data_IF_632621730508
#
_entry.id   IF_632621730508
#
_cell.length_a   1.000
_cell.length_b   1.000
_cell.length_c   1.000
_cell.angle_alpha   90.00
_cell.angle_beta   90.00
_cell.angle_gamma   90.00
#
_symmetry.space_group_name_H-M   'P 1'
#
loop_
_entity.id
_entity.type
_entity.pdbx_description
1 polymer ?
#
# COMPACT_ATOMS: atom_id res chain seq x y z
N UNK A 1 21.25 12.11 21.04
CA UNK A 1 19.88 11.52 20.52
C UNK A 1 19.05 12.24 21.80
N UNK A 2 18.43 13.43 21.81
CA UNK A 2 17.62 13.27 23.30
C UNK A 2 16.63 12.65 23.36
N UNK A 3 15.62 13.15 24.57
CA UNK A 3 14.62 12.09 24.70
C UNK A 3 13.77 12.38 23.54
N UNK A 4 13.69 13.84 23.06
CA UNK A 4 12.28 14.32 21.92
C UNK A 4 12.67 13.40 20.50
N UNK A 5 13.79 13.31 20.34
CA UNK A 5 14.19 12.13 19.28
C UNK A 5 14.21 11.21 19.31
N UNK A 6 14.33 10.60 20.54
CA UNK A 6 14.19 9.10 20.27
C UNK A 6 12.61 8.85 20.47
N UNK A 7 11.52 10.13 21.06
CA UNK A 7 10.15 9.36 20.52
C UNK A 7 9.91 9.66 19.08
N UNK A 8 10.17 10.76 18.56
CA UNK A 8 9.84 10.46 17.00
C UNK A 8 10.46 9.47 16.37
N UNK A 9 11.36 8.66 16.87
CA UNK A 9 11.63 7.87 16.03
C UNK A 9 10.83 6.72 16.70
N UNK A 10 10.45 6.12 17.50
CA UNK A 10 10.16 5.43 18.03
C UNK A 10 8.28 5.44 17.56
N UNK A 11 7.25 7.07 17.83
CA UNK A 11 6.37 7.37 16.50
C UNK A 11 6.08 6.70 15.54
N UNK A 12 7.39 6.74 14.66
CA UNK A 12 7.55 7.17 13.51
C UNK A 12 7.30 5.13 12.77
N UNK A 13 8.28 4.59 13.77
CA UNK A 13 8.46 3.37 13.70
C UNK A 13 6.98 2.76 13.94
N UNK A 14 6.43 3.35 15.04
CA UNK A 14 5.38 2.63 15.46
C UNK A 14 4.29 2.64 14.05
N UNK A 15 3.53 4.05 13.61
CA UNK A 15 2.83 4.30 12.57
C UNK A 15 2.87 3.58 11.49
N UNK A 16 4.75 3.74 11.14
CA UNK A 16 4.82 3.16 9.76
C UNK A 16 4.83 0.93 10.05
N UNK A 17 4.47 0.63 10.99
CA UNK A 17 3.88 -0.43 11.26
C UNK A 17 2.80 -0.94 11.37
N UNK A 18 1.97 0.07 11.86
CA UNK A 18 0.25 -0.19 12.53
C UNK A 18 -0.77 0.48 11.12
N UNK A 19 -0.17 1.42 10.57
CA UNK A 19 -1.31 1.42 9.54
C UNK A 19 -2.05 0.53 8.68
N UNK A 20 -0.51 0.08 7.85
CA UNK A 20 -0.94 -1.09 6.99
C UNK A 20 -2.10 -2.11 7.61
N UNK A 21 -1.43 -2.34 9.12
CA UNK A 21 -2.09 -3.54 9.54
C UNK A 21 -3.80 -3.10 10.20
N UNK A 22 -4.01 -1.87 10.43
CA UNK A 22 -5.19 -1.16 10.33
C UNK A 22 -5.93 -1.76 9.11
N UNK A 23 -5.46 -0.77 8.14
CA UNK A 23 -6.02 -0.87 6.63
C UNK A 23 -6.67 -2.28 6.63
N UNK A 24 -5.52 -3.38 6.71
CA UNK A 24 -5.62 -4.75 6.28
C UNK A 24 -6.92 -5.93 7.20
N UNK A 25 -7.03 -4.74 8.79
CA UNK A 25 -7.67 -5.37 10.16
C UNK A 25 -8.94 -5.00 9.71
N UNK A 26 -9.44 -3.85 9.33
CA UNK A 26 -10.70 -3.00 9.27
C UNK A 26 -11.60 -3.30 8.32
N UNK A 27 -10.87 -3.86 7.24
CA UNK A 27 -11.63 -4.01 6.15
C UNK A 27 -11.67 -2.79 4.73
N UNK A 28 -10.61 -2.41 5.40
CA UNK A 28 -10.10 -1.14 4.23
C UNK A 28 -9.73 -2.29 2.46
N UNK A 29 -8.35 -3.06 3.19
CA UNK A 29 -7.66 -4.31 2.41
C UNK A 29 -6.72 -2.96 1.29
N UNK A 30 -6.52 -2.17 1.83
CA UNK A 30 -5.80 -1.08 0.96
C UNK A 30 -4.68 -2.02 -0.01
N UNK A 31 -3.90 -1.78 -0.95
CA UNK A 31 -2.80 -2.45 -1.66
C UNK A 31 -1.79 -1.03 -2.39
N UNK A 32 -1.10 -2.07 -2.90
CA UNK A 32 0.08 -1.04 -3.87
C UNK A 32 -0.67 -1.40 -5.38
N UNK A 33 -0.84 -0.81 -6.05
CA UNK A 33 -1.07 -0.83 -7.47
C UNK A 33 0.70 -0.48 -8.34
N UNK A 34 1.22 -1.39 -8.49
CA UNK A 34 2.06 -1.24 -9.36
C UNK A 34 1.95 -1.10 -11.29
N UNK A 35 2.05 -0.01 -11.65
CA UNK A 35 1.49 0.38 -13.15
C UNK A 35 2.45 0.04 -14.11
N UNK A 36 3.45 -0.70 -13.71
CA UNK A 36 4.73 -0.54 -14.60
C UNK A 36 4.72 0.98 -15.19
N UNK A 37 4.52 2.07 -15.13
CA UNK A 37 5.20 3.13 -15.96
C UNK A 37 6.29 3.85 -15.00
N UNK A 38 6.88 4.75 -16.30
CA UNK A 38 7.47 5.57 -15.15
C UNK A 38 6.94 7.10 -14.65
N UNK A 39 8.05 7.53 -13.89
CA UNK A 39 7.36 8.65 -12.66
C UNK A 39 8.05 10.16 -13.85
N UNK A 40 6.81 10.06 -14.56
CA UNK A 40 6.71 11.51 -15.70
C UNK A 40 5.57 12.22 -15.83
N UNK A 41 4.56 12.49 -14.82
CA UNK A 41 3.57 12.69 -14.63
C UNK A 41 2.51 12.26 -15.81
N UNK A 42 2.15 11.36 -16.21
CA UNK A 42 1.27 10.62 -16.63
C UNK A 42 0.31 9.92 -15.61
N UNK A 43 -1.16 9.94 -15.75
CA UNK A 43 -2.19 9.09 -14.79
C UNK A 43 -2.61 7.48 -15.69
N UNK A 44 -1.65 6.57 -15.47
CA UNK A 44 -1.96 5.51 -16.60
C UNK A 44 -3.15 4.61 -16.02
N UNK A 45 -3.43 5.28 -14.68
CA UNK A 45 -5.03 4.48 -13.91
C UNK A 45 -6.15 5.02 -13.92
N UNK A 46 -6.38 5.76 -14.91
CA UNK A 46 -7.55 6.61 -14.98
C UNK A 46 -9.10 6.21 -15.08
N UNK A 47 -9.39 4.68 -15.52
CA UNK A 47 -10.20 3.85 -15.72
C UNK A 47 -10.23 2.96 -13.91
N UNK A 48 -9.15 3.02 -13.25
CA UNK A 48 -9.06 2.26 -11.96
C UNK A 48 -9.45 3.46 -10.66
N UNK A 49 -9.00 4.40 -10.70
CA UNK A 49 -8.77 5.78 -9.95
C UNK A 49 -9.38 7.37 -10.80
N UNK A 50 -10.32 7.76 -9.91
CA UNK A 50 -10.91 8.84 -10.40
C UNK A 50 -9.65 10.17 -9.99
N UNK A 51 -9.19 11.00 -11.05
CA UNK A 51 -8.11 11.75 -10.89
C UNK A 51 -7.34 12.52 -9.76
N UNK A 52 -8.79 12.93 -8.45
CA UNK A 52 -8.72 13.02 -7.36
C UNK A 52 -7.68 12.37 -6.48
N UNK A 53 -8.06 11.56 -6.84
CA UNK A 53 -7.69 10.22 -5.97
C UNK A 53 -5.96 9.62 -6.60
N UNK A 54 -6.12 9.53 -7.94
CA UNK A 54 -5.07 9.08 -8.26
C UNK A 54 -3.65 10.48 -7.89
N UNK A 55 -4.01 11.24 -7.98
CA UNK A 55 -3.08 12.67 -7.63
C UNK A 55 -3.08 12.42 -6.09
N UNK A 56 -3.55 11.83 -5.31
CA UNK A 56 -3.27 11.85 -3.75
C UNK A 56 -2.57 10.29 -3.60
N UNK A 57 -3.14 9.52 -4.63
CA UNK A 57 -1.81 8.66 -3.78
C UNK A 57 -1.07 7.87 -4.51
N UNK A 58 -0.77 8.82 -5.82
CA UNK A 58 1.01 8.81 -6.72
C UNK A 58 1.97 8.76 -5.46
N UNK A 59 2.87 7.56 -6.02
CA UNK A 59 3.82 7.68 -5.16
C UNK A 59 4.99 7.26 -5.61
N UNK A 60 6.36 7.82 -6.22
CA UNK A 60 7.11 7.39 -6.87
C UNK A 60 8.46 6.69 -5.67
N UNK A 61 8.80 5.68 -6.61
CA UNK A 61 10.19 4.56 -5.72
C UNK A 61 10.59 4.25 -6.88
N UNK A 62 12.02 4.43 -6.79
CA UNK A 62 12.81 3.99 -8.04
C UNK A 62 12.72 4.11 -9.43
N UNK A 63 11.71 5.62 -9.68
CA UNK A 63 11.54 6.38 -11.15
C UNK A 63 10.44 5.20 -11.58
N UNK A 64 9.61 4.24 -10.59
CA UNK A 64 8.40 4.14 -11.06
C UNK A 64 7.17 4.27 -10.49
N UNK A 65 6.53 4.65 -11.04
CA UNK A 65 5.34 5.21 -10.46
C UNK A 65 4.26 4.39 -9.91
N UNK A 66 4.05 4.46 -8.60
CA UNK A 66 2.92 3.29 -7.78
C UNK A 66 1.81 4.06 -7.49
N UNK A 67 0.91 3.85 -7.15
CA UNK A 67 -0.62 4.22 -6.36
C UNK A 67 -0.74 3.55 -5.04
N UNK A 68 -1.67 3.56 -3.84
CA UNK A 68 -2.05 2.95 -2.79
C UNK A 68 -3.26 3.61 -2.77
N UNK A 69 -3.89 2.71 -2.99
CA UNK A 69 -5.45 2.72 -3.08
C UNK A 69 -6.31 1.68 -2.25
N UNK A 70 -7.54 1.18 -2.45
CA UNK A 70 -8.53 0.29 -1.99
C UNK A 70 -9.86 0.16 -2.60
N UNK A 71 -10.39 -1.31 -2.83
CA UNK A 71 -11.58 -1.53 -3.24
C UNK A 71 -12.63 -0.57 -2.17
N UNK A 72 -13.13 0.49 -2.64
CA UNK A 72 -14.79 0.94 -2.13
C UNK A 72 -15.68 0.46 -2.42
N UNK A 73 -16.17 -0.10 -1.78
CA UNK A 73 -18.29 -1.10 -1.60
C UNK A 73 -18.08 -2.53 -1.97
N UNK A 74 -19.44 -2.81 -2.15
CA UNK A 74 -19.37 -4.17 -2.59
C UNK A 74 -19.27 -4.63 -4.25
N UNK A 75 -18.69 -6.33 -4.46
CA UNK A 75 -18.87 -6.24 -6.17
C UNK A 75 -20.10 -6.26 -6.64
N UNK A 76 -20.84 -6.63 -5.92
CA UNK A 76 -22.74 -6.97 -5.99
C UNK A 76 -23.38 -5.00 -6.56
N UNK A 77 -22.35 -3.88 -6.12
CA UNK A 77 -22.84 -2.27 -6.37
C UNK A 77 -22.81 -2.22 -7.93
N UNK A 78 -22.03 -3.00 -8.46
CA UNK A 78 -21.30 -2.13 -9.89
C UNK A 78 -22.38 -2.22 -10.96
N UNK A 79 -23.55 -3.03 -10.93
CA UNK A 79 -24.73 -2.92 -11.76
C UNK A 79 -25.87 -2.53 -11.14
N UNK A 80 -26.56 -1.12 -10.69
CA UNK A 80 -27.62 -0.83 -10.45
C UNK A 80 -28.33 -0.86 -11.95
N UNK A 81 -30.19 -1.84 -10.92
CA UNK A 81 -31.16 -1.82 -11.93
C UNK A 81 -32.16 -0.50 -11.74
N UNK A 82 -32.11 0.32 -12.65
CA UNK A 82 -33.09 1.69 -12.87
C UNK A 82 -33.94 0.75 -13.95
N UNK A 83 -35.12 0.66 -13.75
CA UNK A 83 -36.17 0.39 -14.97
C UNK A 83 -35.57 0.17 -16.19
N UNK A 84 -35.54 -0.83 -16.84
CA UNK A 84 -35.73 -1.35 -17.91
C UNK A 84 -34.24 -1.66 -18.90
N UNK A 85 -33.19 -1.01 -18.36
CA UNK A 85 -31.72 -1.30 -18.67
C UNK A 85 -30.84 -1.41 -17.75
N UNK A 86 -30.08 -1.98 -17.32
CA UNK A 86 -28.41 -1.82 -16.44
C UNK A 86 -28.01 -1.70 -16.70
N UNK A 87 -27.28 -0.57 -15.55
CA UNK A 87 -25.84 0.84 -15.96
C UNK A 87 -25.04 0.24 -15.30
N UNK A 88 -24.97 -0.51 -15.67
CA UNK A 88 -23.10 -0.83 -15.21
C UNK A 88 -22.32 0.25 -14.78
N UNK A 89 -21.57 0.76 -13.21
CA UNK A 89 -20.77 1.89 -13.67
C UNK A 89 -19.58 1.01 -12.91
N UNK A 90 -18.42 1.24 -13.54
CA UNK A 90 -17.35 0.57 -13.47
C UNK A 90 -16.67 0.96 -11.54
N UNK A 91 -16.52 0.07 -10.62
CA UNK A 91 -16.36 0.48 -9.41
C UNK A 91 -14.33 1.16 -10.03
N UNK A 92 -14.33 2.20 -8.79
CA UNK A 92 -12.96 3.03 -8.80
C UNK A 92 -12.90 2.81 -7.10
N UNK A 93 -11.41 1.94 -7.26
CA UNK A 93 -10.67 1.97 -5.62
C UNK A 93 -10.44 3.58 -5.22
N UNK A 94 -10.62 3.91 -4.57
CA UNK A 94 -10.63 5.03 -3.46
C UNK A 94 -8.80 5.36 -2.89
N UNK A 95 -8.80 6.53 -2.31
CA UNK A 95 -7.94 6.50 -1.31
C UNK A 95 -7.75 6.42 0.25
N UNK A 96 -7.23 5.22 1.01
CA UNK A 96 -7.39 4.58 1.81
C UNK A 96 -7.33 5.70 2.82
N UNK A 97 -7.93 5.71 3.78
CA UNK A 97 -8.17 6.41 4.85
C UNK A 97 -7.05 6.98 5.60
N UNK A 98 -6.29 7.60 5.84
CA UNK A 98 -5.60 8.17 6.71
C UNK A 98 -4.25 8.71 5.45
N UNK A 99 -4.16 8.31 4.36
CA UNK A 99 -2.77 8.53 3.76
C UNK A 99 -2.65 9.72 3.31
N UNK A 100 -3.91 10.46 2.82
CA UNK A 100 -3.09 11.86 2.78
C UNK A 100 -2.67 12.88 4.14
N UNK A 101 -2.69 12.60 4.92
CA UNK A 101 -2.33 12.82 6.46
C UNK A 101 -0.82 12.25 6.79
N UNK A 102 -0.06 11.62 5.16
CA UNK A 102 1.12 11.13 5.60
C UNK A 102 1.78 11.92 5.02
N UNK A 103 1.92 13.61 5.67
CA UNK A 103 2.89 14.51 4.85
C UNK A 103 4.32 14.25 5.31
N UNK A 104 4.60 13.36 6.19
CA UNK A 104 5.96 13.43 7.01
C UNK A 104 6.53 14.51 7.45
N UNK A 105 5.12 14.85 8.09
CA UNK A 105 5.45 15.88 9.28
C UNK A 105 5.75 15.33 10.49
N UNK A 106 6.54 15.52 11.32
CA UNK A 106 6.44 14.82 13.06
C UNK A 106 5.50 14.88 13.60
N UNK A 107 5.06 15.64 13.70
CA UNK A 107 3.51 15.92 14.63
C UNK A 107 2.30 15.19 13.64
N UNK A 108 2.25 14.37 12.32
CA UNK A 108 1.95 13.93 11.86
C UNK A 108 2.03 12.48 11.48
N UNK A 109 1.21 11.44 12.38
CA UNK A 109 2.27 10.04 12.76
C UNK A 109 3.33 9.65 12.67
N UNK A 110 3.93 10.77 13.35
CA UNK A 110 5.57 10.57 13.56
C UNK A 110 6.21 10.74 12.40
N UNK A 111 5.60 11.24 11.38
CA UNK A 111 6.91 11.85 9.92
C UNK A 111 6.76 10.50 9.02
N UNK A 112 5.66 9.79 8.99
CA UNK A 112 5.70 8.54 7.93
C UNK A 112 5.52 9.13 6.40
N UNK A 113 5.76 8.64 5.50
CA UNK A 113 5.12 9.33 4.32
C UNK A 113 4.44 7.68 3.13
N UNK A 114 3.64 8.36 2.36
CA UNK A 114 3.48 7.25 1.34
C UNK A 114 4.51 6.48 0.92
N UNK A 115 5.43 7.12 0.56
CA UNK A 115 6.65 6.48 -0.20
C UNK A 115 7.23 5.49 0.81
N UNK A 116 6.62 5.50 1.91
CA UNK A 116 7.60 4.75 2.78
C UNK A 116 6.96 3.61 3.07
N UNK A 117 5.88 3.48 2.80
CA UNK A 117 4.54 2.30 2.73
C UNK A 117 4.75 1.73 1.41
N UNK A 118 5.18 2.06 0.28
CA UNK A 118 5.33 1.67 -1.19
C UNK A 118 6.53 1.14 -0.99
N UNK A 119 7.93 1.80 -0.83
CA UNK A 119 9.00 1.90 -0.61
C UNK A 119 9.32 -0.26 0.05
N UNK A 120 8.75 0.41 1.34
CA UNK A 120 8.65 -1.12 1.93
C UNK A 120 7.61 -2.59 1.34
N UNK A 121 6.92 -2.21 1.02
CA UNK A 121 5.99 -3.06 0.19
C UNK A 121 6.59 -3.91 -1.48
N UNK A 122 7.21 -2.60 -2.06
CA UNK A 122 8.25 -3.34 -3.11
C UNK A 122 9.03 -4.01 -2.98
N UNK A 123 9.84 -3.68 -1.49
CA UNK A 123 11.22 -4.50 -1.37
C UNK A 123 10.58 -5.98 -0.22
N UNK A 124 10.09 -5.52 -0.35
CA UNK A 124 9.07 -6.90 1.15
C UNK A 124 8.63 -7.84 -0.23
N UNK A 125 7.84 -7.15 -1.32
CA UNK A 125 7.35 -8.19 -2.66
C UNK A 125 8.95 -8.56 -3.15
N UNK A 126 9.61 -7.68 -3.90
CA UNK A 126 10.77 -8.22 -4.11
C UNK A 126 11.87 -9.26 -3.49
N UNK A 127 12.18 -8.70 -2.11
CA UNK A 127 11.94 -10.32 -1.09
C UNK A 127 12.02 -11.60 -1.15
N UNK A 128 10.55 -11.19 -1.61
CA UNK A 128 10.19 -12.82 -1.37
C UNK A 128 10.13 -13.08 -2.80
N UNK A 129 11.38 -13.00 -3.74
CA UNK A 129 10.98 -13.75 -5.03
C UNK A 129 9.90 -13.34 -6.02
N UNK A 130 9.63 -11.84 -5.76
CA UNK A 130 8.38 -11.23 -6.79
C UNK A 130 6.96 -11.67 -6.04
N UNK A 131 6.68 -12.12 -4.83
CA UNK A 131 5.70 -12.98 -4.72
C UNK A 131 4.81 -12.03 -3.66
N UNK A 132 3.50 -11.90 -3.12
CA UNK A 132 2.75 -11.43 -1.79
C UNK A 132 2.94 -12.37 -1.03
N UNK A 133 2.77 -11.74 0.20
CA UNK A 133 2.25 -12.46 1.71
C UNK A 133 3.56 -12.51 2.55
N UNK A 134 5.27 -12.06 2.01
CA UNK A 134 6.41 -11.40 2.84
C UNK A 134 5.63 -11.51 4.46
N UNK A 135 6.64 -11.99 5.27
CA UNK A 135 6.53 -12.00 6.47
C UNK A 135 7.77 -11.78 7.00
N UNK A 136 7.87 -10.88 8.08
CA UNK A 136 8.93 -10.99 9.10
C UNK A 136 9.35 -12.38 9.78
N UNK A 137 10.14 -12.45 9.89
CA UNK A 137 10.69 -13.71 11.00
C UNK A 137 10.53 -13.07 12.57
N UNK A 138 9.94 -13.66 12.99
CA UNK A 138 9.91 -12.97 14.76
C UNK A 138 11.66 -12.89 15.23
N UNK A 139 11.33 -12.12 16.25
CA UNK A 139 12.69 -11.55 16.60
C UNK A 139 13.61 -13.21 16.97
N UNK A 140 12.61 -13.61 17.68
CA UNK A 140 13.25 -15.03 18.41
C UNK A 140 13.36 -16.77 17.33
N UNK A 141 12.98 -16.08 15.90
CA UNK A 141 13.42 -16.58 14.63
C UNK A 141 14.78 -16.06 13.87
N UNK A 142 15.24 -14.88 14.70
CA UNK A 142 16.28 -13.84 14.12
C UNK A 142 17.41 -14.83 14.60
N UNK A 143 18.54 -16.16 13.77
CA UNK A 143 19.74 -16.67 13.84
C UNK A 143 20.71 -15.63 14.05
N UNK A 144 21.03 -14.57 13.20
CA UNK A 144 22.02 -13.49 13.04
C UNK A 144 21.46 -12.47 12.70
N UNK A 145 22.22 -11.20 13.07
CA UNK A 145 21.71 -9.78 12.26
C UNK A 145 21.82 -9.77 10.75
N UNK A 146 22.87 -10.63 10.14
CA UNK A 146 22.02 -10.89 8.52
C UNK A 146 21.31 -11.37 8.71
N UNK A 147 20.72 -12.11 9.03
CA UNK A 147 18.91 -12.31 8.70
C UNK A 147 18.26 -10.78 8.76
N UNK A 148 18.73 -9.95 9.39
CA UNK A 148 17.99 -8.57 9.33
C UNK A 148 18.86 -7.65 7.78
N UNK A 149 17.85 -7.10 6.87
CA UNK A 149 18.84 -6.84 5.59
C UNK A 149 19.23 -5.06 6.21
N UNK A 150 20.52 -5.17 7.34
CA UNK A 150 20.53 -3.94 7.84
C UNK A 150 20.49 -2.98 6.42
N UNK A 151 21.32 -3.18 5.79
CA UNK A 151 21.45 -1.99 5.09
C UNK A 151 20.58 -1.30 4.08
N UNK A 152 19.46 -2.64 4.15
CA UNK A 152 17.71 -1.57 3.59
C UNK A 152 17.36 -0.93 4.71
N UNK A 153 17.80 -0.99 5.93
CA UNK A 153 17.13 -0.85 7.17
C UNK A 153 18.01 0.81 6.96
N UNK A 154 19.06 0.84 6.68
CA UNK A 154 20.17 2.07 6.80
C UNK A 154 19.75 2.87 5.75
N UNK A 155 19.85 2.23 4.68
CA UNK A 155 18.90 2.83 3.57
C UNK A 155 17.38 3.62 3.56
N UNK A 156 16.62 2.63 3.70
CA UNK A 156 15.36 3.21 3.50
C UNK A 156 14.84 2.60 4.99
N UNK A 157 15.02 3.24 5.84
CA UNK A 157 14.78 2.90 6.83
C UNK A 157 12.94 1.85 7.21
N UNK A 158 12.31 2.68 8.23
CA UNK A 158 10.81 2.08 7.96
C UNK A 158 10.09 1.81 6.21
N UNK A 159 10.94 2.37 5.58
CA UNK A 159 10.72 2.25 3.55
C UNK A 159 11.53 0.67 3.39
N UNK A 160 12.44 0.13 4.70
CA UNK A 160 13.00 -1.53 4.75
C UNK A 160 11.80 -2.53 4.83
N UNK A 161 12.46 -3.48 3.82
CA UNK A 161 11.16 -4.80 3.55
C UNK A 161 10.75 -5.37 5.00
N UNK A 162 9.70 -5.46 5.23
CA UNK A 162 9.07 -5.84 6.68
C UNK A 162 8.13 -4.68 6.87
N UNK A 163 8.15 -3.92 7.08
CA UNK A 163 7.33 -2.58 7.87
C UNK A 163 5.96 -2.71 7.17
N UNK A 164 5.48 -2.20 6.25
CA UNK A 164 4.75 -2.63 5.09
C UNK A 164 4.80 -4.26 4.27
N UNK A 165 3.42 -4.56 4.14
CA UNK A 165 3.70 -6.27 3.61
C UNK A 165 2.21 -5.82 2.75
N UNK A 166 1.85 -4.80 2.28
CA UNK A 166 0.84 -4.64 1.32
C UNK A 166 0.54 -5.71 0.66
N UNK A 167 -0.53 -6.27 -0.06
CA UNK A 167 -0.35 -6.69 -1.18
C UNK A 167 -0.07 -5.64 -2.63
N UNK A 168 0.87 -6.27 -3.68
CA UNK A 168 1.19 -5.49 -4.53
C UNK A 168 0.68 -6.26 -5.99
N UNK A 169 0.05 -5.56 -6.75
CA UNK A 169 -0.43 -6.49 -8.14
C UNK A 169 -0.29 -5.41 -8.93
N UNK A 170 -1.14 -5.43 -10.78
CA UNK A 170 -1.86 -4.34 -11.27
C UNK A 170 -3.19 -3.84 -10.97
N UNK A 171 -3.53 -2.78 -10.95
CA UNK A 171 -4.85 -2.62 -11.21
C UNK A 171 -6.08 -3.38 -12.06
N UNK A 172 -5.32 -3.85 -13.19
CA UNK A 172 -6.14 -4.80 -13.60
C UNK A 172 -6.76 -6.02 -12.61
N UNK A 173 -5.78 -6.94 -12.44
CA UNK A 173 -5.88 -7.52 -11.23
C UNK A 173 -6.45 -7.43 -9.91
N UNK A 174 -5.88 -6.63 -9.23
CA UNK A 174 -7.14 -6.37 -7.90
C UNK A 174 -8.91 -6.01 -8.56
N UNK A 175 -8.66 -4.80 -9.60
CA UNK A 175 -10.09 -4.85 -9.93
C UNK A 175 -10.66 -6.12 -10.44
N UNK A 176 -10.31 -6.87 -11.03
CA UNK A 176 -10.68 -8.33 -11.73
C UNK A 176 -11.52 -9.29 -10.17
N UNK A 177 -9.77 -9.38 -9.15
CA UNK A 177 -10.45 -9.90 -7.96
C UNK A 177 -11.42 -9.72 -7.01
N UNK A 178 -11.59 -8.09 -7.18
CA UNK A 178 -12.47 -7.44 -6.50
C UNK A 178 -13.99 -7.75 -7.42
N UNK A 179 -14.16 -7.24 -8.46
CA UNK A 179 -15.17 -7.38 -9.33
C UNK A 179 -16.45 -8.89 -9.28
N UNK A 180 -15.28 -10.18 -9.05
CA UNK A 180 -15.87 -11.05 -8.88
C UNK A 180 -16.29 -11.76 -7.40
N UNK A 181 -15.52 -11.06 -6.34
CA UNK A 181 -15.55 -10.86 -5.07
C UNK A 181 -14.81 -12.31 -4.67
N UNK A 182 -13.59 -12.75 -5.40
CA UNK A 182 -12.58 -13.53 -4.90
C UNK A 182 -11.64 -13.05 -3.70
N UNK A 183 -11.62 -13.93 -2.79
CA UNK A 183 -11.71 -13.89 -1.30
C UNK A 183 -9.90 -14.94 -1.96
N UNK A 184 -8.58 -13.89 -1.52
CA UNK A 184 -7.70 -14.35 -1.40
C UNK A 184 -6.73 -13.99 -0.46
N UNK A 185 -5.46 -14.55 0.45
CA UNK A 185 -4.96 -14.14 1.47
C UNK A 185 -3.60 -12.88 1.36
N UNK A 186 -3.72 -12.06 0.37
CA UNK A 186 -3.68 -11.05 -0.63
C UNK A 186 -4.23 -10.38 -1.10
N UNK A 187 -5.49 -10.24 -0.74
CA UNK A 187 -6.53 -9.68 -1.08
C UNK A 187 -6.23 -8.09 -1.53
N UNK A 188 -6.75 -7.29 -2.45
CA UNK A 188 -7.18 -8.06 -3.79
C UNK A 188 -6.17 -8.37 -4.86
N UNK A 189 -5.27 -9.02 -4.49
CA UNK A 189 -4.21 -9.29 -5.28
C UNK A 189 -3.71 -11.11 -5.16
N UNK A 190 -3.25 -11.63 -5.64
CA UNK A 190 -2.89 -13.01 -5.38
C UNK A 190 -1.87 -12.86 -4.43
#
# INVERSE_FOLDING_TARGET
MSATEIQALIERAFYGYLIQRIWQGSGTRAFVIDTNHACDGSNPISDYLDDTDAEATAVCFEDKLYYVAYPDGNPGDTCQLPGSTPVCVPLKFKVPPVLEELTGEIREYGGVKPVDKVASTVCSYQTNGNNNGWKLKSMGGVASVDDLNVDALITYQIGAPGFSTLPLCSAEEAHLNWGIGKETDNYPCN
#
